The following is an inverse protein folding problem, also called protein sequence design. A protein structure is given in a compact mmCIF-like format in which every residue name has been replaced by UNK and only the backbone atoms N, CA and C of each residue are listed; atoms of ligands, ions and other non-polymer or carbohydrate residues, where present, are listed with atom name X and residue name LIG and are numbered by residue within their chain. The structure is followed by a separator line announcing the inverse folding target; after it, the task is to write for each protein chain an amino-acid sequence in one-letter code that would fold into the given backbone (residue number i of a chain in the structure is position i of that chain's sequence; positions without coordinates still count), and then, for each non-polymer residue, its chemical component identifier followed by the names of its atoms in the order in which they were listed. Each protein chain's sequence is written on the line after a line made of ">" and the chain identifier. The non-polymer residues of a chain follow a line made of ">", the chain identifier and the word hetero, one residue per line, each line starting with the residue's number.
data_IF_488300970040
#
_entry.id   IF_488300970040
#
_cell.length_a   1.000
_cell.length_b   1.000
_cell.length_c   1.000
_cell.angle_alpha   90.00
_cell.angle_beta   90.00
_cell.angle_gamma   90.00
#
_symmetry.space_group_name_H-M   'P 1'
#
loop_
_entity.id
_entity.type
_entity.pdbx_description
1 polymer ?
#
# COMPACT_ATOMS: atom_id res chain seq x y z
N UNK A 1 99.68 7.63 -54.44
CA UNK A 1 100.03 9.02 -53.87
C UNK A 1 98.70 9.96 -54.21
N UNK A 2 98.47 10.82 -55.05
CA UNK A 2 97.58 11.89 -55.27
C UNK A 2 96.35 11.45 -55.94
N UNK A 3 96.35 9.98 -56.47
CA UNK A 3 95.06 9.55 -56.77
C UNK A 3 93.75 9.21 -55.89
N UNK A 4 94.58 8.42 -54.91
CA UNK A 4 94.09 8.47 -53.33
C UNK A 4 93.84 9.65 -53.15
N UNK A 5 94.04 10.62 -52.63
CA UNK A 5 94.01 11.88 -51.38
C UNK A 5 92.72 12.30 -52.28
N UNK A 6 93.07 12.86 -53.95
CA UNK A 6 91.46 13.16 -54.70
C UNK A 6 90.24 12.36 -54.73
N UNK A 7 90.54 11.17 -54.42
CA UNK A 7 89.01 10.22 -54.02
C UNK A 7 89.06 10.07 -52.88
N UNK A 8 89.74 10.25 -51.58
CA UNK A 8 89.50 10.45 -50.13
C UNK A 8 88.55 11.81 -50.01
N UNK A 9 88.82 12.88 -50.59
CA UNK A 9 88.56 14.13 -50.97
C UNK A 9 87.11 13.89 -51.68
N UNK A 10 86.67 13.42 -52.41
CA UNK A 10 85.75 13.07 -53.17
C UNK A 10 84.34 12.36 -52.30
N UNK A 11 85.23 11.17 -51.89
CA UNK A 11 84.37 10.17 -50.70
C UNK A 11 83.71 11.16 -49.70
N UNK A 12 84.90 12.06 -49.01
CA UNK A 12 84.06 13.03 -48.29
C UNK A 12 83.38 13.87 -48.11
N UNK A 13 83.40 14.53 -49.35
CA UNK A 13 82.51 15.46 -49.78
C UNK A 13 81.51 14.94 -50.39
N UNK A 14 80.83 13.82 -50.32
CA UNK A 14 80.04 13.13 -50.69
C UNK A 14 79.18 12.37 -49.41
N UNK A 15 80.17 12.14 -48.62
CA UNK A 15 79.89 11.70 -46.92
C UNK A 15 78.92 12.82 -46.74
N UNK A 16 79.92 14.20 -46.68
CA UNK A 16 78.99 15.24 -46.00
C UNK A 16 77.74 15.75 -46.73
N UNK A 17 77.72 15.69 -47.68
CA UNK A 17 76.36 15.75 -48.45
C UNK A 17 75.11 14.65 -48.26
N UNK A 18 75.53 13.37 -48.11
CA UNK A 18 74.87 12.85 -47.68
C UNK A 18 74.22 12.70 -46.21
N UNK A 19 75.21 13.65 -45.33
CA UNK A 19 74.99 13.94 -43.96
C UNK A 19 74.12 14.79 -43.71
N UNK A 20 74.24 16.37 -44.46
CA UNK A 20 73.33 17.31 -44.78
C UNK A 20 72.00 16.71 -45.29
N UNK A 21 71.91 16.12 -46.04
CA UNK A 21 70.06 15.36 -46.63
C UNK A 21 69.77 14.11 -45.72
N UNK A 22 70.30 13.33 -44.88
CA UNK A 22 69.57 13.14 -43.75
C UNK A 22 69.55 13.89 -42.61
N UNK A 23 70.64 14.85 -42.15
CA UNK A 23 69.86 15.78 -41.09
C UNK A 23 68.83 16.98 -41.63
N UNK A 24 68.55 17.07 -42.83
CA UNK A 24 67.06 17.84 -42.86
C UNK A 24 66.25 17.02 -43.23
N UNK A 25 66.17 15.49 -43.47
CA UNK A 25 65.29 14.62 -43.45
C UNK A 25 64.96 14.27 -42.00
N UNK A 26 65.66 14.42 -41.37
CA UNK A 26 65.44 14.38 -39.47
C UNK A 26 64.83 15.30 -39.07
N UNK A 27 65.17 16.63 -39.53
CA UNK A 27 64.63 18.06 -38.99
C UNK A 27 63.38 17.55 -39.71
N UNK A 28 62.68 17.76 -41.13
CA UNK A 28 61.55 16.94 -41.50
C UNK A 28 60.67 16.03 -40.58
N UNK A 29 61.58 15.24 -40.28
CA UNK A 29 60.40 14.01 -39.30
C UNK A 29 60.19 14.25 -38.10
N UNK A 30 60.77 15.26 -37.01
CA UNK A 30 60.67 15.90 -35.86
C UNK A 30 59.94 17.11 -36.14
N UNK A 31 60.33 17.56 -37.10
CA UNK A 31 58.79 19.11 -37.21
C UNK A 31 57.40 18.27 -37.63
N UNK A 32 57.37 17.25 -38.45
CA UNK A 32 56.01 16.42 -38.98
C UNK A 32 55.51 15.73 -36.96
N UNK A 33 56.37 15.59 -36.69
CA UNK A 33 56.03 14.41 -35.64
C UNK A 33 55.53 15.76 -33.96
N UNK A 34 56.49 17.28 -34.03
CA UNK A 34 56.02 18.13 -33.53
C UNK A 34 54.46 18.71 -34.07
N UNK A 35 54.26 18.62 -34.93
CA UNK A 35 53.18 19.39 -35.67
C UNK A 35 51.72 18.26 -35.26
N UNK A 36 52.17 17.18 -35.34
CA UNK A 36 51.45 15.67 -34.90
C UNK A 36 50.81 15.87 -33.54
N UNK A 37 51.94 16.22 -32.67
CA UNK A 37 51.89 16.39 -30.99
C UNK A 37 50.54 17.42 -31.12
N UNK A 38 51.40 18.78 -31.42
CA UNK A 38 50.33 19.50 -31.03
C UNK A 38 48.75 19.89 -31.74
N UNK A 39 48.50 18.64 -32.93
CA UNK A 39 47.28 18.75 -33.30
C UNK A 39 46.66 17.83 -32.28
N UNK A 40 47.62 16.18 -31.29
CA UNK A 40 46.54 15.41 -30.63
C UNK A 40 46.18 16.72 -29.39
N UNK A 41 47.13 17.24 -28.52
CA UNK A 41 47.03 18.19 -27.77
C UNK A 41 46.00 18.84 -28.16
N UNK A 42 45.63 19.99 -29.35
CA UNK A 42 44.90 20.41 -29.17
C UNK A 42 43.13 19.43 -29.01
N UNK A 43 43.07 18.37 -29.76
CA UNK A 43 42.06 17.85 -29.68
C UNK A 43 42.13 16.96 -28.33
N UNK A 44 42.98 17.00 -27.43
CA UNK A 44 42.77 16.34 -26.22
C UNK A 44 42.21 17.28 -25.05
N UNK A 45 42.67 18.38 -25.49
CA UNK A 45 41.56 20.15 -24.97
C UNK A 45 40.40 19.89 -25.28
N UNK A 46 40.09 20.02 -26.16
CA UNK A 46 38.74 20.26 -26.88
C UNK A 46 37.93 18.86 -26.16
N UNK A 47 38.17 17.32 -25.88
CA UNK A 47 37.94 16.64 -25.32
C UNK A 47 37.79 16.67 -24.09
N UNK A 48 38.61 17.44 -23.18
CA UNK A 48 38.57 18.13 -21.95
C UNK A 48 37.23 18.78 -21.51
N UNK A 49 37.44 19.80 -22.83
CA UNK A 49 36.28 20.63 -22.35
C UNK A 49 34.80 20.21 -22.11
N UNK A 50 34.95 19.52 -23.35
CA UNK A 50 33.33 18.24 -23.34
C UNK A 50 33.22 17.34 -22.78
N UNK A 51 34.37 17.02 -21.83
CA UNK A 51 33.98 16.34 -20.41
C UNK A 51 33.58 17.10 -19.19
N UNK A 52 33.87 18.22 -19.17
CA UNK A 52 33.07 18.95 -18.44
C UNK A 52 32.17 19.57 -18.87
N UNK A 53 31.62 20.51 -19.77
CA UNK A 53 30.33 20.09 -19.64
C UNK A 53 29.48 18.93 -19.64
N UNK A 54 30.00 18.14 -20.31
CA UNK A 54 28.80 16.65 -20.12
C UNK A 54 28.31 16.28 -18.43
N UNK A 55 29.80 16.28 -17.73
CA UNK A 55 30.01 16.48 -15.89
C UNK A 55 28.80 17.57 -15.48
N UNK A 56 28.82 18.74 -15.66
CA UNK A 56 28.02 19.69 -15.50
C UNK A 56 26.32 19.50 -15.86
N UNK A 57 26.40 18.98 -16.98
CA UNK A 57 24.95 18.67 -17.13
C UNK A 57 24.42 17.91 -16.27
N UNK A 58 25.41 16.52 -16.56
CA UNK A 58 25.12 15.14 -15.29
C UNK A 58 24.36 15.80 -13.61
N UNK A 59 25.45 16.52 -13.11
CA UNK A 59 25.39 17.47 -12.17
C UNK A 59 24.21 17.97 -11.96
N UNK A 60 23.56 18.97 -13.34
CA UNK A 60 22.25 19.37 -12.83
C UNK A 60 21.10 18.54 -12.89
N UNK A 61 21.25 17.53 -13.73
CA UNK A 61 20.12 16.42 -14.17
C UNK A 61 20.07 15.96 -12.69
N UNK A 62 21.15 15.41 -12.11
CA UNK A 62 21.09 14.72 -10.46
C UNK A 62 20.32 15.23 -9.93
N UNK A 63 20.58 16.74 -9.59
CA UNK A 63 19.95 17.33 -8.61
C UNK A 63 18.44 17.88 -9.19
N UNK A 64 17.95 17.56 -10.12
CA UNK A 64 16.65 18.03 -10.63
C UNK A 64 15.64 16.59 -10.16
N UNK A 65 16.92 15.73 -10.59
CA UNK A 65 15.99 14.13 -10.48
C UNK A 65 15.89 13.91 -8.86
N UNK A 66 16.60 14.52 -7.80
CA UNK A 66 17.03 14.48 -6.73
C UNK A 66 15.54 15.32 -5.81
N UNK A 67 14.89 16.21 -6.94
CA UNK A 67 13.72 17.13 -6.00
C UNK A 67 12.29 16.79 -6.40
N UNK A 68 12.50 16.07 -7.95
CA UNK A 68 11.29 15.28 -8.19
C UNK A 68 11.24 14.35 -7.35
N UNK A 69 12.20 13.11 -6.97
CA UNK A 69 12.08 12.19 -5.77
C UNK A 69 11.24 12.67 -4.95
N UNK A 70 11.96 14.21 -4.23
CA UNK A 70 11.13 14.12 -3.01
C UNK A 70 9.60 14.93 -3.01
N UNK A 71 9.31 15.10 -4.37
CA UNK A 71 8.08 15.55 -4.63
C UNK A 71 7.17 14.58 -4.63
N UNK A 72 7.58 13.10 -5.39
CA UNK A 72 6.91 12.23 -5.33
C UNK A 72 6.86 11.70 -4.23
N UNK A 73 7.48 11.72 -3.25
CA UNK A 73 7.66 10.62 -1.98
C UNK A 73 6.42 11.80 -1.35
N UNK A 74 6.91 12.80 -0.82
CA UNK A 74 5.59 13.57 -0.37
C UNK A 74 4.26 13.40 -1.22
N UNK A 75 4.19 13.28 -2.41
CA UNK A 75 2.94 12.79 -2.96
C UNK A 75 2.24 11.37 -2.45
N UNK A 76 3.52 10.64 -2.67
CA UNK A 76 3.09 8.85 -2.23
C UNK A 76 2.68 9.16 -0.72
N UNK A 77 3.38 9.59 0.03
CA UNK A 77 2.86 9.63 1.53
C UNK A 77 1.28 9.92 1.53
N UNK A 78 0.98 11.74 0.79
CA UNK A 78 -0.36 12.21 0.66
C UNK A 78 -1.58 11.06 0.26
N UNK A 79 -1.07 10.50 -0.88
CA UNK A 79 -1.95 9.26 -1.28
C UNK A 79 -2.43 8.15 -0.17
N UNK A 80 -1.71 7.72 -0.04
CA UNK A 80 -1.45 6.55 1.15
C UNK A 80 -2.31 6.85 2.53
N UNK A 81 -2.30 8.68 3.19
CA UNK A 81 -3.33 9.15 4.46
C UNK A 81 -4.25 9.11 3.79
N UNK A 82 -4.80 9.66 2.45
CA UNK A 82 -5.83 9.72 1.64
C UNK A 82 -6.65 8.17 1.38
N UNK A 83 -6.23 7.60 1.09
CA UNK A 83 -6.86 5.93 1.21
C UNK A 83 -7.12 5.05 2.22
N UNK A 84 -6.37 5.79 3.34
CA UNK A 84 -6.17 5.07 4.83
C UNK A 84 -7.95 5.66 5.34
N UNK A 85 -7.82 7.25 5.26
CA UNK A 85 -9.10 8.09 5.45
C UNK A 85 -10.26 7.59 4.87
N UNK A 86 -9.79 7.41 3.93
CA UNK A 86 -10.72 6.88 3.02
C UNK A 86 -11.82 5.49 3.36
N UNK A 87 -10.87 4.58 3.65
CA UNK A 87 -11.25 3.09 4.17
C UNK A 87 -12.07 3.32 5.94
N UNK A 88 -11.46 4.74 6.36
CA UNK A 88 -11.96 4.73 7.58
C UNK A 88 -13.28 5.50 7.99
N UNK A 89 -13.73 6.39 6.70
CA UNK A 89 -14.53 7.46 6.48
C UNK A 89 -16.11 6.12 5.85
N UNK A 90 -15.47 5.13 5.09
CA UNK A 90 -16.52 4.21 4.82
C UNK A 90 -16.79 2.81 5.85
N UNK A 91 -16.13 2.65 6.58
CA UNK A 91 -15.94 1.96 7.68
C UNK A 91 -17.17 2.79 8.95
N UNK A 92 -16.67 3.75 8.78
CA UNK A 92 -17.86 4.73 10.18
C UNK A 92 -19.10 5.01 9.42
N UNK A 93 -19.05 5.26 8.01
CA UNK A 93 -20.56 5.52 7.61
C UNK A 93 -21.41 3.90 7.72
N UNK A 94 -20.56 2.56 7.20
CA UNK A 94 -21.15 1.52 7.24
C UNK A 94 -21.33 1.59 8.98
N UNK A 95 -20.97 1.14 10.19
CA UNK A 95 -21.26 1.24 11.20
C UNK A 95 -22.31 2.19 11.97
N UNK A 96 -22.70 3.20 11.29
CA UNK A 96 -23.52 4.39 11.48
C UNK A 96 -24.98 3.74 11.01
N UNK A 97 -24.94 3.73 9.82
CA UNK A 97 -25.76 2.85 9.08
C UNK A 97 -26.38 1.52 9.89
N UNK A 98 -25.47 0.63 10.46
CA UNK A 98 -25.78 -0.80 10.79
C UNK A 98 -26.67 -0.56 12.32
N UNK A 99 -26.03 0.80 13.04
CA UNK A 99 -26.49 1.44 14.48
C UNK A 99 -27.59 1.81 14.43
N UNK A 100 -28.05 2.70 12.80
CA UNK A 100 -29.80 3.17 12.50
C UNK A 100 -30.36 1.95 12.58
N UNK A 101 -29.75 0.59 11.85
CA UNK A 101 -30.94 -0.28 11.21
C UNK A 101 -31.18 -0.87 12.52
N UNK A 102 -30.31 -1.74 13.19
CA UNK A 102 -29.84 -1.99 14.57
C UNK A 102 -31.65 -1.46 15.77
N UNK A 103 -31.13 0.08 15.80
CA UNK A 103 -31.98 0.90 16.41
C UNK A 103 -33.13 0.88 16.03
N UNK A 104 -33.58 1.07 14.43
CA UNK A 104 -35.00 1.14 14.16
C UNK A 104 -35.80 -0.61 14.35
N UNK A 105 -35.13 -1.23 13.97
CA UNK A 105 -35.72 -2.48 14.35
C UNK A 105 -36.23 -2.71 15.94
N UNK A 106 -35.45 -2.43 16.77
CA UNK A 106 -35.96 -2.35 18.00
C UNK A 106 -36.67 -1.61 18.70
N UNK A 107 -36.44 -0.35 17.94
CA UNK A 107 -38.17 0.56 18.11
C UNK A 107 -39.19 -0.36 17.37
N UNK A 108 -39.24 -0.90 16.47
CA UNK A 108 -40.33 -2.01 15.81
C UNK A 108 -40.51 -3.20 16.75
N UNK A 109 -39.78 -3.21 17.82
CA UNK A 109 -39.99 -4.70 18.69
C UNK A 109 -39.44 -5.20 18.44
N UNK A 110 -38.38 -5.40 17.13
CA UNK A 110 -37.27 -6.63 16.58
C UNK A 110 -36.19 -6.65 16.90
N UNK A 111 -36.06 -7.76 17.61
CA UNK A 111 -34.38 -8.20 17.05
C UNK A 111 -33.51 -8.20 15.97
N UNK A 112 -32.34 -7.13 16.32
CA UNK A 112 -31.60 -7.27 15.10
C UNK A 112 -30.41 -8.62 14.85
N UNK A 113 -30.20 -9.07 14.00
CA UNK A 113 -29.26 -10.48 14.17
C UNK A 113 -27.73 -9.90 14.56
N UNK A 114 -27.93 -8.45 14.12
CA UNK A 114 -26.47 -8.17 14.32
C UNK A 114 -26.12 -7.81 15.76
N UNK A 115 -27.24 -8.20 16.79
CA UNK A 115 -27.24 -7.80 18.18
C UNK A 115 -26.71 -8.59 19.16
N UNK A 116 -27.63 -9.81 18.20
CA UNK A 116 -27.55 -11.18 18.72
C UNK A 116 -28.11 -12.81 17.78
N UNK A 117 -27.04 -13.60 17.67
CA UNK A 117 -27.16 -14.06 16.56
C UNK A 117 -27.80 -15.07 16.85
N UNK A 118 -28.72 -16.30 16.08
CA UNK A 118 -29.58 -16.52 16.03
C UNK A 118 -29.13 -18.20 17.09
N UNK A 119 -27.89 -18.37 16.35
CA UNK A 119 -27.07 -19.40 17.05
C UNK A 119 -26.54 -19.52 18.46
N UNK A 120 -26.09 -18.01 19.10
CA UNK A 120 -25.96 -17.88 20.37
C UNK A 120 -27.52 -17.83 21.55
N UNK A 121 -28.22 -17.28 20.48
CA UNK A 121 -29.82 -17.59 21.25
C UNK A 121 -29.77 -18.96 21.75
N UNK A 122 -30.35 -19.47 20.82
CA UNK A 122 -30.34 -21.46 21.20
C UNK A 122 -29.20 -21.54 22.06
N UNK A 123 -28.58 -21.60 21.64
CA UNK A 123 -27.22 -22.05 22.89
C UNK A 123 -27.55 -21.46 24.57
N UNK A 124 -27.79 -20.35 24.78
CA UNK A 124 -28.09 -19.45 25.71
C UNK A 124 -29.58 -19.67 26.49
N UNK A 125 -30.44 -20.10 25.06
CA UNK A 125 -31.55 -20.44 26.01
C UNK A 125 -31.35 -21.88 26.38
N UNK A 126 -31.08 -23.02 25.49
CA UNK A 126 -30.83 -24.46 25.84
C UNK A 126 -30.17 -24.31 27.49
N UNK A 127 -29.36 -23.44 27.61
CA UNK A 127 -28.77 -23.01 29.21
C UNK A 127 -29.68 -22.80 30.03
N UNK A 128 -30.59 -21.80 30.19
CA UNK A 128 -31.53 -21.46 30.79
C UNK A 128 -32.29 -22.51 31.15
N UNK A 129 -33.04 -23.22 30.06
CA UNK A 129 -33.69 -24.34 30.35
C UNK A 129 -33.20 -25.20 31.37
N UNK A 130 -31.59 -25.56 31.41
CA UNK A 130 -31.90 -26.51 32.57
C UNK A 130 -31.24 -25.71 33.75
N UNK A 131 -31.87 -24.50 34.13
CA UNK A 131 -31.80 -23.82 35.58
C UNK A 131 -33.27 -23.49 35.57
N UNK A 132 -34.18 -23.65 34.63
CA UNK A 132 -35.71 -23.06 35.15
C UNK A 132 -36.21 -24.37 36.21
N UNK A 133 -37.46 -23.86 36.74
CA UNK A 133 -38.20 -24.32 37.54
C UNK A 133 -38.77 -26.00 36.98
N UNK A 134 -39.18 -26.92 37.06
CA UNK A 134 -39.48 -28.08 36.25
C UNK A 134 -41.18 -27.83 36.02
N UNK A 135 -41.86 -26.76 36.68
CA UNK A 135 -43.09 -25.96 36.64
C UNK A 135 -42.94 -25.21 35.19
N UNK A 136 -41.85 -24.34 34.87
CA UNK A 136 -41.49 -23.39 33.43
C UNK A 136 -40.73 -24.50 32.42
N UNK A 137 -41.26 -24.13 31.25
CA UNK A 137 -40.83 -24.22 30.02
C UNK A 137 -40.29 -23.69 29.18
N UNK A 138 -39.38 -23.40 28.00
CA UNK A 138 -39.28 -22.41 27.12
C UNK A 138 -40.11 -22.51 26.49
N UNK A 139 -40.61 -21.89 25.09
CA UNK A 139 -41.81 -22.02 23.78
C UNK A 139 -40.52 -22.25 22.83
N UNK A 140 -39.54 -23.56 23.07
CA UNK A 140 -38.98 -23.74 22.15
C UNK A 140 -39.15 -25.30 21.99
N UNK A 141 -39.91 -25.60 20.58
CA UNK A 141 -40.30 -26.65 20.41
C UNK A 141 -39.06 -27.65 19.46
N UNK A 142 -38.48 -28.63 19.56
CA UNK A 142 -37.75 -29.51 19.24
C UNK A 142 -37.83 -29.12 18.02
N UNK A 143 -38.48 -28.77 16.81
CA UNK A 143 -38.19 -28.67 15.24
C UNK A 143 -37.99 -27.16 14.86
N UNK A 144 -37.45 -27.27 13.62
CA UNK A 144 -36.55 -26.08 13.07
C UNK A 144 -37.88 -25.36 12.95
N UNK A 145 -38.99 -24.49 12.62
CA UNK A 145 -39.53 -23.91 13.42
C UNK A 145 -39.79 -23.78 14.98
N UNK A 146 -39.02 -22.56 15.03
CA UNK A 146 -40.05 -21.55 16.66
C UNK A 146 -39.06 -20.11 16.46
N UNK A 147 -37.85 -20.01 16.26
CA UNK A 147 -36.97 -18.61 16.38
C UNK A 147 -37.47 -17.44 15.84
N UNK A 148 -38.30 -17.28 14.60
CA UNK A 148 -38.94 -16.16 14.03
C UNK A 148 -40.37 -15.87 15.50
N UNK A 149 -41.20 -17.18 15.40
CA UNK A 149 -41.76 -16.85 16.68
C UNK A 149 -41.78 -16.81 18.21
N UNK A 150 -41.07 -17.31 18.42
CA UNK A 150 -39.99 -16.84 19.96
C UNK A 150 -40.31 -15.49 19.77
N UNK A 151 -39.28 -14.63 18.82
CA UNK A 151 -38.89 -13.33 18.57
C UNK A 151 -40.30 -12.70 18.13
N UNK A 152 -41.30 -12.91 17.71
CA UNK A 152 -42.55 -12.67 17.74
C UNK A 152 -43.21 -12.10 18.81
N UNK A 153 -43.17 -13.63 19.77
CA UNK A 153 -44.19 -13.65 21.02
C UNK A 153 -43.04 -12.65 22.05
N UNK A 154 -41.74 -12.91 21.71
CA UNK A 154 -40.92 -11.75 22.62
C UNK A 154 -41.00 -10.30 22.68
N UNK A 155 -40.77 -9.25 23.54
CA UNK A 155 -40.71 -8.26 23.85
C UNK A 155 -39.42 -7.63 23.68
N UNK A 156 -38.66 -6.78 23.12
CA UNK A 156 -37.58 -6.13 23.04
C UNK A 156 -37.64 -5.07 23.42
N UNK A 157 -36.82 -4.08 24.18
CA UNK A 157 -36.82 -2.48 24.73
C UNK A 157 -35.43 -2.09 24.45
N UNK A 158 -35.17 -1.01 24.19
CA UNK A 158 -33.76 -0.78 24.25
C UNK A 158 -33.53 0.75 24.93
N UNK A 159 -32.65 0.61 25.71
CA UNK A 159 -32.41 1.61 26.89
C UNK A 159 -30.84 2.37 26.30
N UNK A 160 -30.47 3.74 26.68
CA UNK A 160 -29.69 4.46 25.99
C UNK A 160 -28.61 4.51 27.97
N UNK A 161 -27.83 3.95 28.29
CA UNK A 161 -27.23 4.41 30.10
C UNK A 161 -26.03 4.51 29.50
N UNK A 162 -25.30 5.43 29.75
CA UNK A 162 -23.77 5.88 30.24
C UNK A 162 -22.87 5.57 28.94
N UNK A 163 -23.69 6.39 27.71
CA UNK A 163 -23.07 5.83 26.26
C UNK A 163 -23.29 4.78 25.76
N UNK A 164 -23.80 3.71 25.96
CA UNK A 164 -24.16 2.00 25.73
C UNK A 164 -25.82 2.35 25.39
N UNK A 165 -25.96 1.62 24.11
CA UNK A 165 -27.30 0.72 23.71
C UNK A 165 -26.87 -0.61 24.65
N UNK A 166 -28.31 -0.45 25.73
CA UNK A 166 -28.33 -2.27 26.33
C UNK A 166 -30.10 -2.50 25.76
N UNK A 167 -29.96 -3.36 25.14
CA UNK A 167 -31.25 -4.22 24.72
C UNK A 167 -31.51 -5.26 25.66
N UNK A 168 -32.90 -5.23 25.87
CA UNK A 168 -33.88 -6.43 26.79
C UNK A 168 -34.36 -6.96 25.71
N UNK A 169 -34.30 -8.27 26.32
CA UNK A 169 -35.36 -9.10 25.62
C UNK A 169 -36.42 -9.33 26.81
N UNK A 170 -37.45 -9.73 26.65
CA UNK A 170 -38.19 -10.84 27.41
C UNK A 170 -39.10 -11.60 26.43
N UNK A 171 -38.44 -12.89 26.97
CA UNK A 171 -39.02 -14.21 26.22
C UNK A 171 -39.70 -14.71 27.12
N UNK A 172 -41.50 -14.83 26.74
CA UNK A 172 -42.00 -15.69 27.15
C UNK A 172 -42.11 -17.03 28.19
N UNK A 173 -42.28 -17.69 28.86
CA UNK A 173 -42.20 -18.76 29.91
C UNK A 173 -43.42 -19.51 29.38
N UNK A 174 -44.24 -20.44 28.68
CA UNK A 174 -45.05 -21.86 29.71
C UNK A 174 -44.86 -22.46 30.92
N UNK A 175 -46.19 -22.11 31.38
CA UNK A 175 -46.64 -23.18 31.96
C UNK A 175 -46.95 -24.77 32.17
N UNK A 176 -46.48 -25.59 32.47
CA UNK A 176 -46.94 -26.73 32.35
C UNK A 176 -48.34 -27.13 33.51
N UNK A 177 -48.48 -26.29 34.61
CA UNK A 177 -49.88 -26.04 35.08
C UNK A 177 -50.97 -26.14 34.41
N UNK A 178 -51.47 -27.56 34.52
CA UNK A 178 -53.08 -27.44 34.74
C UNK A 178 -54.12 -26.96 35.04
N UNK A 179 -54.85 -26.17 34.49
CA UNK A 179 -56.00 -25.12 34.53
C UNK A 179 -57.31 -25.89 34.44
N UNK A 180 -58.07 -25.86 35.25
CA UNK A 180 -59.52 -26.30 34.86
C UNK A 180 -60.32 -24.81 34.59
N UNK A 181 -60.79 -25.48 33.09
CA UNK A 181 -61.69 -24.08 32.69
C UNK A 181 -63.06 -24.10 32.97
N UNK A 182 -63.74 -23.53 34.14
CA UNK A 182 -65.13 -23.98 34.51
C UNK A 182 -65.92 -22.80 33.12
N UNK A 183 -66.71 -23.05 32.28
CA UNK A 183 -67.35 -22.96 31.30
C UNK A 183 -68.57 -22.44 32.10
N UNK A 184 -69.20 -21.15 32.20
CA UNK A 184 -70.10 -20.51 32.79
C UNK A 184 -70.95 -21.10 32.16
N UNK A 185 -72.01 -22.02 32.28
CA UNK A 185 -73.14 -22.26 32.05
C UNK A 185 -74.17 -21.03 32.03
N UNK A 186 -75.19 -20.15 31.05
CA UNK A 186 -75.66 -19.23 31.70
C UNK A 186 -77.20 -20.37 32.12
N UNK A 187 -77.43 -19.92 33.04
CA UNK A 187 -78.63 -20.43 33.80
C UNK A 187 -80.17 -20.32 33.02
N UNK A 188 -81.28 -21.00 32.86
CA UNK A 188 -82.15 -20.79 31.57
C UNK A 188 -82.97 -19.44 32.39
#
# INVERSE_FOLDING_TARGET
>A
GCRIFYKNIEDLARSEEKHVHLSQEQIRIVSSVMNNVNSTMHELLADDQKLQENINKIEEQSRRSVATINVLEIQNTFLEHTAILTVFLNQFAWETQNLQSIVNSALNGLMHTNVYPPSQLIHELKQIQLTLPSTLELPITESHLSIPELFRASKLSVVYIQQNLVFVTRIPLLSNLRFNLFHNIPLP
#
